data_IF_978252850124
#
_entry.id   IF_978252850124
#
_cell.length_a   1.000
_cell.length_b   1.000
_cell.length_c   1.000
_cell.angle_alpha   90.00
_cell.angle_beta   90.00
_cell.angle_gamma   90.00
#
_symmetry.space_group_name_H-M   'P 1'
#
loop_
_entity.id
_entity.type
_entity.pdbx_description
1 polymer ?
#
# COMPACT_ATOMS: atom_id res chain seq x y z
N UNK A 1 20.25 17.86 -2.00
CA UNK A 1 19.05 17.25 -1.88
C UNK A 1 18.54 17.39 -0.25
N UNK A 2 17.99 18.24 -0.25
CA UNK A 2 16.84 18.69 0.77
C UNK A 2 15.83 17.41 1.18
N UNK A 3 16.11 16.51 2.08
CA UNK A 3 14.95 15.59 3.08
C UNK A 3 13.89 15.85 3.16
N UNK A 4 12.99 16.03 1.84
CA UNK A 4 11.30 16.10 2.18
C UNK A 4 11.07 14.79 3.23
N UNK A 5 11.38 15.03 4.42
CA UNK A 5 11.34 13.18 4.84
C UNK A 5 9.88 12.58 4.69
N UNK A 6 10.36 11.37 3.60
CA UNK A 6 9.12 10.71 2.89
C UNK A 6 7.90 9.87 3.36
N UNK A 7 6.73 10.53 3.18
CA UNK A 7 5.76 10.25 3.93
C UNK A 7 5.82 9.68 4.88
N UNK A 8 6.06 8.33 4.54
CA UNK A 8 6.14 7.12 4.90
C UNK A 8 6.63 6.44 6.18
N UNK A 9 7.76 7.12 6.15
CA UNK A 9 8.92 7.60 7.12
C UNK A 9 8.42 8.19 8.22
N UNK A 10 7.48 9.50 7.99
CA UNK A 10 6.55 10.20 8.93
C UNK A 10 5.46 9.66 10.06
N UNK A 11 4.93 8.74 8.93
CA UNK A 11 3.58 7.64 9.50
C UNK A 11 4.19 6.70 10.73
N UNK A 12 5.47 6.38 9.89
CA UNK A 12 6.23 5.39 10.98
C UNK A 12 6.86 5.74 11.95
N UNK A 13 7.27 6.84 12.00
CA UNK A 13 7.61 7.54 13.13
C UNK A 13 6.57 7.80 14.49
N UNK A 14 5.35 8.11 13.90
CA UNK A 14 4.26 8.51 14.79
C UNK A 14 3.29 7.02 15.15
N UNK A 15 4.13 5.75 14.43
CA UNK A 15 3.23 4.07 15.21
C UNK A 15 4.41 4.31 16.49
N UNK A 16 5.87 4.54 16.04
CA UNK A 16 6.90 3.94 16.71
C UNK A 16 6.74 5.21 18.04
N UNK A 17 6.07 6.60 18.24
CA UNK A 17 6.05 7.34 19.26
C UNK A 17 5.06 7.20 19.94
N UNK A 18 3.91 6.26 19.39
CA UNK A 18 2.76 5.51 20.29
C UNK A 18 2.86 4.49 21.09
N UNK A 19 3.66 3.41 20.42
CA UNK A 19 4.53 2.10 21.07
C UNK A 19 5.55 2.01 21.76
N UNK A 20 6.34 3.34 21.81
CA UNK A 20 7.08 3.77 23.22
C UNK A 20 6.51 4.62 24.37
N UNK A 21 5.47 5.37 24.30
CA UNK A 21 5.35 6.11 24.90
C UNK A 21 3.97 5.99 25.37
N UNK A 22 3.36 5.00 25.12
CA UNK A 22 1.91 4.47 25.38
C UNK A 22 1.15 5.72 24.68
N UNK A 23 -0.34 5.27 24.86
CA UNK A 23 -1.16 6.18 24.43
C UNK A 23 -0.91 7.45 24.00
N UNK A 24 -0.96 8.43 23.71
CA UNK A 24 -0.70 9.98 23.71
C UNK A 24 -1.59 10.61 23.22
N UNK A 25 -1.97 12.19 23.74
CA UNK A 25 -2.63 12.92 23.49
C UNK A 25 -2.63 13.69 21.85
N UNK A 26 -3.32 14.25 21.15
CA UNK A 26 -3.17 14.92 19.89
C UNK A 26 -2.07 15.85 20.05
N UNK A 27 -2.21 16.43 21.00
CA UNK A 27 -1.32 17.81 21.44
C UNK A 27 0.40 17.44 21.32
N UNK A 28 0.36 16.18 22.60
CA UNK A 28 1.57 15.41 22.82
C UNK A 28 2.58 14.78 21.24
N UNK A 29 1.24 13.88 20.60
CA UNK A 29 1.50 13.27 19.20
C UNK A 29 2.37 14.54 18.12
N UNK A 30 1.39 15.27 17.91
CA UNK A 30 1.60 16.47 17.23
C UNK A 30 3.03 16.87 17.67
N UNK A 31 3.60 17.67 18.95
CA UNK A 31 4.19 18.21 19.23
C UNK A 31 5.70 17.31 19.34
N UNK A 32 5.29 15.89 19.34
CA UNK A 32 6.80 14.94 19.17
C UNK A 32 6.97 14.68 17.69
N UNK A 33 6.18 14.47 16.71
CA UNK A 33 6.38 14.53 15.26
C UNK A 33 6.98 15.70 14.85
N UNK A 34 6.80 16.88 15.51
CA UNK A 34 7.12 18.24 15.33
C UNK A 34 8.68 18.12 15.60
N UNK A 35 9.31 17.62 16.67
CA UNK A 35 10.40 17.39 17.54
C UNK A 35 11.21 16.43 16.70
N UNK A 36 10.56 15.46 15.98
CA UNK A 36 11.25 15.09 15.16
C UNK A 36 11.88 15.31 13.66
N UNK A 37 10.78 16.29 13.35
CA UNK A 37 10.96 17.06 11.76
C UNK A 37 12.16 18.03 12.03
N UNK A 38 12.59 18.12 13.26
CA UNK A 38 13.22 19.78 13.73
C UNK A 38 14.63 19.47 13.89
N UNK A 39 14.54 18.26 12.57
CA UNK A 39 16.60 18.37 12.21
C UNK A 39 16.71 18.82 10.89
N UNK A 40 15.60 19.14 10.26
CA UNK A 40 16.08 20.51 9.10
C UNK A 40 14.59 21.29 8.21
N UNK A 41 14.25 21.40 8.87
CA UNK A 41 12.66 22.35 8.32
C UNK A 41 11.76 22.85 9.12
N UNK A 42 11.91 24.25 8.44
CA UNK A 42 10.40 25.44 9.32
C UNK A 42 9.79 24.49 10.74
N UNK A 43 10.12 25.22 11.79
CA UNK A 43 9.19 25.40 12.74
C UNK A 43 7.93 25.59 13.58
N UNK A 44 7.36 26.06 12.12
CA UNK A 44 6.08 26.23 12.34
C UNK A 44 5.16 25.70 11.12
N UNK A 45 5.53 24.47 10.47
CA UNK A 45 4.76 23.86 9.59
C UNK A 45 3.96 23.15 10.84
N UNK A 46 2.54 23.88 11.09
CA UNK A 46 1.46 22.72 12.12
C UNK A 46 0.92 21.90 11.09
N UNK A 47 0.53 22.16 9.71
CA UNK A 47 -0.51 21.40 9.07
C UNK A 47 0.31 19.97 9.00
N UNK A 48 1.70 19.69 8.56
CA UNK A 48 2.31 18.51 8.22
C UNK A 48 2.24 17.63 9.62
N UNK A 49 1.97 17.58 10.51
CA UNK A 49 1.82 16.93 11.72
C UNK A 49 0.28 16.19 12.18
N UNK A 50 -0.85 17.67 11.67
CA UNK A 50 -1.89 16.66 12.03
C UNK A 50 -2.29 16.11 10.63
N UNK A 51 -1.96 16.34 9.50
CA UNK A 51 -2.09 15.26 8.45
C UNK A 51 -1.40 13.85 8.81
N UNK A 52 -0.25 13.70 9.43
CA UNK A 52 0.31 12.32 9.71
C UNK A 52 -0.48 11.95 10.40
N UNK A 53 -1.34 12.12 11.73
CA UNK A 53 -2.37 12.07 12.46
C UNK A 53 -3.32 11.77 11.68
N UNK A 54 -4.21 11.80 11.18
CA UNK A 54 -5.30 11.93 9.88
C UNK A 54 -4.49 10.47 9.23
N UNK A 55 -3.81 10.20 8.68
CA UNK A 55 -3.68 9.38 7.84
C UNK A 55 -3.24 8.17 8.42
N UNK A 56 -2.35 8.43 9.60
CA UNK A 56 -2.67 7.40 10.80
C UNK A 56 -4.01 6.66 10.97
N UNK A 57 -4.83 7.47 11.17
CA UNK A 57 -6.10 7.11 11.69
C UNK A 57 -7.22 6.56 10.92
N UNK A 58 -6.89 7.25 9.45
CA UNK A 58 -7.49 6.60 8.49
C UNK A 58 -7.37 5.04 7.57
N UNK A 59 -5.89 5.07 7.70
CA UNK A 59 -5.56 4.20 7.73
C UNK A 59 -5.87 2.70 8.59
N UNK A 60 -6.47 3.10 9.95
CA UNK A 60 -6.65 1.98 10.56
C UNK A 60 -5.44 2.02 11.52
N UNK A 61 -4.42 2.34 11.59
CA UNK A 61 -3.23 2.29 12.12
C UNK A 61 -3.34 2.55 13.98
N UNK A 62 -4.01 3.77 13.69
CA UNK A 62 -4.15 4.82 15.13
C UNK A 62 -5.44 4.57 15.49
N UNK A 63 -5.98 5.10 16.77
CA UNK A 63 -7.46 5.10 17.29
C UNK A 63 -7.40 5.91 18.52
N UNK A 64 -8.49 6.48 18.44
CA UNK A 64 -8.96 7.37 20.11
C UNK A 64 -9.24 6.53 20.78
N UNK A 65 -8.48 6.88 21.80
CA UNK A 65 -9.30 6.22 23.62
C UNK A 65 -9.21 7.20 24.68
N UNK A 66 -9.78 6.60 25.60
CA UNK A 66 -9.73 7.56 26.75
C UNK A 66 -8.60 8.74 27.21
N UNK A 67 -7.64 7.80 27.01
CA UNK A 67 -5.88 8.14 27.33
C UNK A 67 -5.31 8.72 26.16
N UNK A 68 -5.58 8.72 24.71
CA UNK A 68 -5.85 9.55 23.95
C UNK A 68 -5.40 8.60 22.64
N UNK A 69 -4.62 8.95 21.54
CA UNK A 69 -4.32 7.84 20.63
C UNK A 69 -3.35 6.79 20.87
N UNK A 70 -4.23 5.43 20.87
CA UNK A 70 -2.96 4.48 20.78
C UNK A 70 -3.60 3.62 19.72
N UNK A 71 -2.39 2.40 19.59
CA UNK A 71 -2.82 1.93 18.45
C UNK A 71 -3.26 1.21 18.14
N UNK A 72 -4.14 0.69 17.01
CA UNK A 72 -5.11 -0.68 16.93
C UNK A 72 -4.58 -1.83 16.96
N UNK A 73 -4.89 -3.38 17.71
CA UNK A 73 -4.40 -4.25 18.37
C UNK A 73 -5.35 -5.31 16.83
N UNK A 74 -4.47 -6.44 17.12
CA UNK A 74 -4.98 -7.69 16.23
C UNK A 74 -6.59 -7.54 16.15
N UNK A 75 -7.28 -8.07 17.33
CA UNK A 75 -8.22 -8.65 17.74
C UNK A 75 -8.75 -7.32 16.99
N UNK A 76 -8.89 -6.09 17.14
CA UNK A 76 -10.26 -4.68 16.37
C UNK A 76 -10.08 -5.01 15.17
N UNK A 77 -8.99 -6.04 14.29
CA UNK A 77 -8.63 -6.40 13.07
C UNK A 77 -9.59 -7.15 12.60
N UNK A 78 -9.42 -8.35 13.34
CA UNK A 78 -9.46 -10.00 13.31
C UNK A 78 -11.29 -9.61 12.89
N UNK A 79 -12.30 -9.36 13.49
CA UNK A 79 -13.93 -9.25 13.43
C UNK A 79 -13.98 -8.65 12.08
N UNK A 80 -13.37 -8.05 11.07
CA UNK A 80 -13.54 -7.79 9.79
C UNK A 80 -13.19 -8.21 8.21
N UNK A 81 -12.64 -9.46 8.83
CA UNK A 81 -12.29 -10.56 7.43
C UNK A 81 -11.30 -9.64 6.68
N UNK A 82 -10.39 -8.83 7.14
CA UNK A 82 -9.63 -8.00 6.04
C UNK A 82 -8.36 -8.48 6.11
N UNK A 83 -7.94 -9.18 4.58
CA UNK A 83 -6.42 -9.60 4.53
C UNK A 83 -5.97 -8.65 3.48
N UNK A 84 -4.25 -8.62 4.36
CA UNK A 84 -3.36 -7.72 3.40
C UNK A 84 -3.31 -6.33 4.46
N UNK A 85 -4.40 -6.11 5.31
CA UNK A 85 -4.14 -4.65 6.51
C UNK A 85 -3.75 -5.47 7.58
N UNK A 86 -2.70 -4.28 8.34
CA UNK A 86 -2.41 -4.57 9.50
C UNK A 86 -2.81 -3.89 10.82
N UNK A 87 -3.24 -4.46 11.53
CA UNK A 87 -2.82 -3.04 13.29
C UNK A 87 -1.90 -2.56 13.15
N UNK A 88 -1.90 -1.44 14.27
CA UNK A 88 -0.31 -0.41 14.54
C UNK A 88 0.33 -1.62 15.43
N UNK A 89 -0.43 -2.27 15.99
CA UNK A 89 0.82 -3.49 16.61
C UNK A 89 1.76 -3.94 16.00
N UNK A 90 0.39 -4.84 15.07
CA UNK A 90 1.47 -5.92 14.51
C UNK A 90 2.40 -4.70 13.13
N UNK A 91 2.17 -3.51 12.66
CA UNK A 91 3.05 -2.79 12.28
C UNK A 91 4.38 -2.87 13.40
N UNK A 92 4.20 -2.77 14.03
CA UNK A 92 4.89 -2.45 15.51
C UNK A 92 6.33 -3.64 15.45
N UNK A 93 5.61 -4.76 15.27
CA UNK A 93 6.05 -6.14 15.50
C UNK A 93 6.59 -6.91 14.60
N UNK A 94 6.63 -5.73 12.98
CA UNK A 94 7.10 -6.65 12.01
C UNK A 94 8.91 -6.63 11.85
N UNK A 95 9.46 -6.14 13.07
CA UNK A 95 10.36 -5.96 13.06
C UNK A 95 11.71 -5.26 12.37
N UNK A 96 11.72 -5.09 11.19
CA UNK A 96 12.33 -3.96 10.82
C UNK A 96 11.97 -2.60 9.96
N UNK A 97 12.35 -2.03 9.59
CA UNK A 97 11.66 -0.32 8.66
C UNK A 97 11.36 -0.83 8.00
N UNK A 98 11.77 -1.41 6.85
CA UNK A 98 10.86 -1.95 5.43
C UNK A 98 10.15 -2.76 5.78
N UNK A 99 9.61 -3.95 6.90
CA UNK A 99 8.40 -4.61 6.89
C UNK A 99 7.68 -3.80 7.56
N UNK A 100 7.79 -2.99 8.40
CA UNK A 100 7.00 -1.90 8.68
C UNK A 100 6.69 -0.53 7.88
N UNK A 101 7.35 -0.15 6.93
CA UNK A 101 6.91 0.18 5.69
C UNK A 101 6.07 -0.43 4.52
N UNK A 102 6.19 -1.43 4.49
CA UNK A 102 5.24 -2.80 3.45
C UNK A 102 3.77 -2.94 4.53
N UNK A 103 3.71 -2.91 5.48
CA UNK A 103 2.49 -3.05 6.14
C UNK A 103 1.14 -1.80 6.06
N UNK A 104 2.62 -0.18 6.54
CA UNK A 104 1.97 0.59 6.65
C UNK A 104 1.12 0.93 5.36
N UNK A 105 2.28 0.79 4.19
CA UNK A 105 1.46 1.04 3.13
C UNK A 105 0.37 0.29 2.51
N UNK A 106 0.55 -1.05 3.05
CA UNK A 106 -0.80 -2.08 2.85
C UNK A 106 -2.13 -0.89 3.36
N UNK A 107 -2.06 -0.53 4.15
CA UNK A 107 -3.18 0.05 4.69
C UNK A 107 -3.82 1.61 4.26
N UNK A 108 -2.51 1.63 3.36
CA UNK A 108 -2.42 2.85 2.64
C UNK A 108 -3.40 2.49 1.47
N UNK A 109 -2.52 1.60 0.77
CA UNK A 109 -3.62 1.30 -0.73
C UNK A 109 -4.64 0.81 -0.17
N UNK A 110 -5.10 0.32 0.95
CA UNK A 110 -6.62 -0.15 1.06
C UNK A 110 -7.39 1.34 1.33
N UNK A 111 -6.85 2.31 1.86
CA UNK A 111 -7.82 3.48 1.82
C UNK A 111 -7.88 3.96 0.34
N UNK A 112 -6.79 4.07 -0.16
CA UNK A 112 -6.64 5.00 -1.24
C UNK A 112 -6.36 4.23 -2.87
N UNK A 113 -7.82 3.33 -3.13
CA UNK A 113 -7.55 2.28 -4.13
C UNK A 113 -6.49 2.83 -5.31
N UNK A 114 -6.52 4.55 -5.38
CA UNK A 114 -6.40 4.69 -6.79
C UNK A 114 -4.60 4.57 -7.01
N UNK A 115 -3.89 4.23 -5.93
CA UNK A 115 -3.04 3.89 -5.77
C UNK A 115 -2.38 2.88 -6.56
N UNK A 116 -3.41 1.98 -6.57
CA UNK A 116 -3.30 0.46 -7.23
C UNK A 116 -3.48 0.72 -8.96
N UNK A 117 -4.31 1.47 -9.17
CA UNK A 117 -4.72 2.13 -10.75
C UNK A 117 -2.91 2.41 -11.45
N UNK A 118 -2.55 4.25 -10.34
CA UNK A 118 -1.18 4.19 -10.41
C UNK A 118 -0.03 3.90 -11.34
N UNK A 119 -0.16 2.80 -10.19
CA UNK A 119 0.70 1.92 -9.86
C UNK A 119 1.04 0.88 -11.05
N UNK A 120 -0.51 0.17 -11.20
CA UNK A 120 -0.77 -1.04 -12.09
C UNK A 120 -0.27 -0.25 -13.73
N UNK A 121 -0.89 0.98 -13.84
CA UNK A 121 -0.48 1.66 -15.36
C UNK A 121 0.89 1.82 -15.49
N UNK A 122 2.10 2.18 -14.50
CA UNK A 122 3.34 2.35 -14.46
C UNK A 122 4.02 1.09 -14.93
N UNK A 123 3.39 0.29 -14.00
CA UNK A 123 4.14 -1.16 -14.28
C UNK A 123 3.85 -1.71 -15.96
N UNK A 124 2.63 -1.57 -16.15
CA UNK A 124 2.53 -1.53 -17.57
C UNK A 124 2.90 -0.84 -18.78
N UNK A 125 3.54 0.42 -18.48
CA UNK A 125 3.44 1.08 -20.03
C UNK A 125 4.78 1.81 -19.51
N UNK A 126 5.57 1.83 -18.63
CA UNK A 126 6.58 2.26 -17.78
C UNK A 126 7.77 2.45 -19.12
N UNK A 127 8.69 3.28 -19.46
CA UNK A 127 8.72 4.46 -18.63
C UNK A 127 7.29 5.42 -18.92
N UNK A 128 7.34 6.20 -18.01
CA UNK A 128 5.59 7.26 -18.47
C UNK A 128 6.03 7.85 -17.50
N UNK A 129 5.22 9.64 -18.29
CA UNK A 129 5.70 10.80 -18.01
C UNK A 129 4.42 10.87 -17.04
N UNK A 130 4.67 12.03 -16.21
CA UNK A 130 4.03 12.70 -15.53
C UNK A 130 2.45 13.22 -15.94
N UNK A 131 2.57 14.41 -17.40
CA UNK A 131 1.72 14.10 -18.22
C UNK A 131 0.95 13.10 -18.96
N UNK A 132 1.48 11.98 -19.13
CA UNK A 132 0.70 11.01 -19.61
C UNK A 132 0.09 10.07 -18.86
N UNK A 133 0.35 10.32 -17.18
CA UNK A 133 -0.33 9.88 -16.21
C UNK A 133 -2.03 10.36 -16.22
N UNK A 134 -1.32 11.59 -16.16
CA UNK A 134 -2.15 12.99 -15.77
C UNK A 134 -3.93 12.80 -17.36
N UNK A 135 -2.76 12.49 -18.84
CA UNK A 135 -3.81 12.39 -19.53
C UNK A 135 -5.07 10.82 -19.51
N UNK A 136 -4.67 10.06 -18.72
CA UNK A 136 -4.83 8.94 -18.42
C UNK A 136 -6.09 9.41 -17.72
N UNK A 137 -5.98 9.64 -16.27
CA UNK A 137 -6.64 9.65 -15.38
C UNK A 137 -7.75 11.09 -14.58
N UNK A 138 -6.73 12.52 -15.42
CA UNK A 138 -8.01 13.55 -15.00
C UNK A 138 -9.18 13.35 -16.08
N UNK A 139 -9.95 13.42 -14.67
CA UNK A 139 -11.59 13.64 -15.16
C UNK A 139 -11.96 11.96 -15.08
N UNK A 140 -11.04 11.05 -14.96
CA UNK A 140 -11.99 9.81 -14.45
C UNK A 140 -12.81 9.55 -13.48
N UNK A 141 -13.73 9.05 -13.69
CA UNK A 141 -14.51 8.46 -12.06
C UNK A 141 -13.70 7.17 -11.59
N UNK A 142 -13.02 7.33 -10.65
CA UNK A 142 -12.24 5.55 -10.09
C UNK A 142 -13.15 5.47 -8.70
N UNK A 143 -13.75 4.40 -8.82
CA UNK A 143 -14.61 3.92 -7.31
C UNK A 143 -15.62 5.41 -6.75
N UNK A 144 -15.92 5.59 -7.74
CA UNK A 144 -17.03 7.29 -7.00
C UNK A 144 -16.03 8.34 -7.41
N UNK A 145 -14.94 8.36 -7.08
CA UNK A 145 -13.89 9.06 -7.04
C UNK A 145 -13.59 9.95 -8.33
N UNK A 146 -13.70 11.01 -8.52
CA UNK A 146 -12.77 11.47 -9.53
C UNK A 146 -11.61 12.05 -9.15
N UNK A 147 -10.77 11.36 -9.91
CA UNK A 147 -8.95 12.06 -10.31
C UNK A 147 -8.97 13.13 -10.63
N UNK A 148 -7.89 14.24 -9.90
CA UNK A 148 -7.83 15.63 -10.63
C UNK A 148 -6.21 15.82 -10.43
N UNK A 149 -5.74 16.54 -10.77
CA UNK A 149 -4.10 16.83 -10.74
C UNK A 149 -3.71 16.75 -9.10
N UNK A 150 -3.99 17.20 -8.65
CA UNK A 150 -3.89 17.46 -7.23
C UNK A 150 -3.96 15.53 -6.61
N UNK A 151 -4.80 14.82 -6.76
CA UNK A 151 -4.95 13.49 -6.17
C UNK A 151 -3.75 12.27 -7.03
N UNK A 152 -3.42 12.79 -8.03
CA UNK A 152 -2.75 12.14 -9.08
C UNK A 152 -1.32 12.75 -8.65
N UNK A 153 -0.95 13.93 -8.62
CA UNK A 153 0.65 14.16 -7.92
C UNK A 153 0.82 13.82 -6.97
N UNK A 154 -0.48 13.89 -5.33
CA UNK A 154 -0.18 13.15 -4.36
C UNK A 154 0.10 11.63 -4.40
N UNK A 155 -0.69 10.67 -5.43
CA UNK A 155 -0.58 9.59 -5.35
C UNK A 155 1.11 9.03 -5.85
N UNK A 156 1.44 9.86 -6.85
CA UNK A 156 2.40 9.33 -7.14
C UNK A 156 4.27 9.56 -6.17
N UNK A 157 4.05 11.06 -5.38
CA UNK A 157 4.66 11.28 -5.01
C UNK A 157 4.39 9.82 -3.50
N UNK A 158 3.43 9.85 -3.19
CA UNK A 158 3.36 8.77 -2.70
C UNK A 158 4.05 6.93 -2.85
N UNK A 159 3.93 6.92 -4.31
CA UNK A 159 4.19 5.33 -4.48
C UNK A 159 5.56 6.01 -4.76
N UNK A 160 6.13 7.07 -4.97
CA UNK A 160 7.67 7.38 -5.34
C UNK A 160 8.34 7.12 -3.99
N UNK A 161 7.84 8.07 -2.89
CA UNK A 161 8.43 7.66 -1.28
C UNK A 161 8.56 6.47 -0.99
N UNK A 162 7.41 5.63 -1.47
CA UNK A 162 7.00 3.95 -0.82
C UNK A 162 8.20 2.99 -2.10
N UNK A 163 8.73 3.62 -3.06
CA UNK A 163 9.95 2.67 -3.81
C UNK A 163 8.72 1.97 -4.84
N UNK A 164 7.28 2.10 -5.03
CA UNK A 164 6.59 1.03 -5.81
C UNK A 164 7.04 1.93 -6.96
N UNK A 165 7.37 3.46 -7.48
CA UNK A 165 7.78 3.59 -8.65
C UNK A 165 8.97 3.94 -8.64
N UNK A 166 9.77 4.36 -9.60
CA UNK A 166 11.21 4.61 -9.71
C UNK A 166 11.21 5.62 -10.83
N UNK A 167 11.77 7.21 -9.93
CA UNK A 167 12.30 7.94 -10.94
C UNK A 167 13.17 8.07 -12.31
N UNK A 168 12.87 7.39 -13.68
CA UNK A 168 13.63 7.63 -14.52
C UNK A 168 13.71 8.67 -15.45
N UNK A 169 15.10 8.75 -16.33
CA UNK A 169 15.38 9.63 -17.61
C UNK A 169 14.18 10.11 -17.59
N UNK A 170 13.36 9.08 -18.42
CA UNK A 170 12.05 9.76 -19.14
C UNK A 170 10.64 9.22 -18.49
N UNK A 171 10.30 9.60 -17.01
CA UNK A 171 9.38 9.65 -16.16
C UNK A 171 9.80 8.79 -15.46
N UNK A 172 8.36 7.47 -15.03
CA UNK A 172 8.85 7.12 -13.51
C UNK A 172 8.78 5.19 -14.38
N UNK A 173 9.23 4.32 -13.87
CA UNK A 173 9.01 3.00 -14.24
C UNK A 173 8.72 2.25 -12.80
N UNK A 174 8.72 0.85 -13.09
CA UNK A 174 8.49 -0.25 -11.93
C UNK A 174 9.30 -0.34 -11.42
N UNK A 175 9.13 0.47 -9.71
CA UNK A 175 9.86 -0.09 -8.71
C UNK A 175 10.11 -1.76 -7.67
N UNK A 176 9.59 -1.46 -7.00
CA UNK A 176 9.41 -2.76 -5.59
C UNK A 176 7.30 -2.86 -5.51
N UNK A 177 7.36 -4.07 -5.93
CA UNK A 177 6.03 -4.42 -5.40
C UNK A 177 5.31 -4.46 -4.33
N UNK A 178 3.75 -3.72 -3.62
CA UNK A 178 3.62 -4.20 -2.83
C UNK A 178 2.88 -5.05 -2.99
N UNK A 179 2.15 -6.22 -1.60
CA UNK A 179 2.02 -7.09 -1.84
C UNK A 179 0.09 -7.35 -2.15
N UNK A 180 -0.16 -5.91 -1.95
CA UNK A 180 -1.95 -5.69 -2.10
C UNK A 180 -1.64 -5.55 -3.58
N UNK A 181 -0.99 -4.76 -4.16
CA UNK A 181 -0.58 -4.04 -5.75
C UNK A 181 -0.28 -5.72 -6.41
N UNK A 182 0.52 -6.40 -5.89
CA UNK A 182 0.35 -8.25 -6.45
C UNK A 182 -0.93 -8.74 -6.27
N UNK A 183 -1.32 -9.04 -5.52
CA UNK A 183 -2.88 -9.20 -5.23
C UNK A 183 -3.91 -9.14 -6.33
N UNK A 184 -3.83 -7.58 -6.45
CA UNK A 184 -4.60 -7.24 -7.44
C UNK A 184 -4.84 -7.25 -9.17
N UNK A 185 -3.23 -7.27 -9.23
CA UNK A 185 -2.68 -7.87 -10.23
C UNK A 185 -3.08 -9.26 -10.71
N UNK A 186 -2.51 -10.44 -9.92
CA UNK A 186 -3.24 -11.68 -9.81
C UNK A 186 -4.47 -11.90 -10.01
N UNK A 187 -5.36 -11.11 -9.00
CA UNK A 187 -6.73 -11.31 -9.31
C UNK A 187 -7.16 -11.06 -10.67
N UNK A 188 -6.65 -9.68 -11.71
CA UNK A 188 -7.28 -9.59 -12.82
C UNK A 188 -6.82 -10.48 -13.58
N UNK A 189 -5.53 -11.00 -13.71
CA UNK A 189 -4.95 -11.64 -14.55
C UNK A 189 -5.85 -12.95 -14.90
N UNK A 190 -5.54 -13.34 -13.20
CA UNK A 190 -6.53 -14.67 -13.46
C UNK A 190 -7.51 -14.73 -13.79
N UNK A 191 -8.61 -13.77 -13.89
CA UNK A 191 -10.20 -13.88 -13.94
C UNK A 191 -10.22 -13.37 -15.55
N UNK A 192 -9.39 -13.02 -16.14
CA UNK A 192 -8.93 -12.82 -17.66
C UNK A 192 -9.03 -14.37 -18.02
N UNK A 193 -7.77 -15.01 -17.21
CA UNK A 193 -7.44 -16.23 -17.74
C UNK A 193 -8.16 -17.67 -17.60
N UNK A 194 -8.91 -17.57 -16.27
CA UNK A 194 -10.05 -18.61 -15.79
C UNK A 194 -10.79 -18.53 -16.27
N UNK A 195 -11.50 -17.29 -17.57
CA UNK A 195 -12.51 -17.76 -18.21
C UNK A 195 -13.90 -18.63 -17.22
N UNK A 196 -14.45 -19.31 -17.88
CA UNK A 196 -15.65 -20.77 -17.05
C UNK A 196 -14.90 -21.75 -16.15
N UNK A 197 -13.52 -21.45 -16.34
CA UNK A 197 -12.48 -22.89 -15.82
C UNK A 197 -12.49 -22.18 -13.94
N UNK A 198 -12.35 -23.06 -13.13
CA UNK A 198 -11.84 -23.07 -11.40
C UNK A 198 -10.63 -23.05 -11.03
N UNK A 199 -9.76 -23.05 -12.31
CA UNK A 199 -8.47 -23.03 -11.82
C UNK A 199 -7.55 -22.54 -13.09
N UNK A 200 -6.31 -21.64 -12.69
CA UNK A 200 -5.17 -21.14 -13.74
C UNK A 200 -3.75 -21.95 -13.43
N UNK A 201 -3.08 -22.51 -14.60
CA UNK A 201 -1.70 -23.13 -14.23
C UNK A 201 -0.84 -21.71 -13.54
N UNK A 202 -0.29 -22.17 -12.98
CA UNK A 202 0.98 -21.27 -11.82
C UNK A 202 1.74 -20.84 -13.21
N UNK A 203 2.37 -21.83 -14.73
CA UNK A 203 3.30 -20.82 -15.05
C UNK A 203 2.94 -20.14 -16.22
N UNK A 204 1.69 -20.37 -16.71
CA UNK A 204 0.89 -19.76 -17.57
C UNK A 204 0.18 -18.18 -16.78
N UNK A 205 0.06 -18.06 -15.61
CA UNK A 205 -0.15 -16.90 -14.82
C UNK A 205 1.00 -16.27 -14.93
N UNK A 206 2.34 -16.79 -14.66
CA UNK A 206 3.54 -16.71 -13.94
C UNK A 206 4.20 -15.95 -16.06
N UNK A 207 3.90 -16.21 -16.72
CA UNK A 207 4.43 -16.23 -18.48
C UNK A 207 4.00 -14.57 -18.78
N UNK A 208 1.96 -14.33 -18.04
CA UNK A 208 1.73 -13.40 -18.35
C UNK A 208 1.76 -12.28 -17.76
N UNK A 209 2.27 -12.48 -16.48
CA UNK A 209 2.77 -11.30 -15.38
C UNK A 209 4.37 -10.90 -16.13
N UNK A 210 4.59 -12.03 -15.83
CA UNK A 210 5.82 -11.30 -17.18
C UNK A 210 6.18 -10.33 -18.07
N UNK A 211 5.84 -10.97 -18.89
CA UNK A 211 4.94 -10.12 -20.27
C UNK A 211 4.45 -8.84 -20.14
N UNK A 212 3.73 -9.15 -19.21
CA UNK A 212 2.81 -7.33 -19.38
C UNK A 212 3.50 -6.31 -18.14
N UNK A 213 3.48 -6.99 -17.16
CA UNK A 213 4.83 -6.18 -16.00
C UNK A 213 5.96 -6.40 -15.92
N UNK A 214 6.42 -6.79 -16.32
CA UNK A 214 8.53 -7.53 -16.16
C UNK A 214 8.56 -8.00 -14.88
N UNK A 215 7.54 -8.76 -14.26
CA UNK A 215 7.88 -9.30 -12.79
C UNK A 215 9.16 -10.08 -13.22
N UNK A 216 10.22 -10.57 -11.96
CA UNK A 216 10.79 -11.36 -12.24
C UNK A 216 10.29 -12.86 -11.33
N UNK A 217 10.73 -13.95 -11.88
CA UNK A 217 10.52 -15.22 -11.69
C UNK A 217 10.39 -15.21 -10.06
N UNK A 218 11.68 -14.83 -9.56
CA UNK A 218 11.93 -14.58 -8.07
C UNK A 218 10.73 -14.17 -7.23
N UNK A 219 10.62 -12.77 -7.81
CA UNK A 219 9.32 -11.94 -7.22
C UNK A 219 7.82 -12.92 -7.04
N UNK A 220 7.65 -13.46 -8.02
CA UNK A 220 6.56 -13.77 -8.25
C UNK A 220 6.52 -15.27 -7.52
N UNK A 221 7.43 -16.02 -7.45
CA UNK A 221 7.45 -17.13 -6.47
C UNK A 221 7.32 -16.99 -4.87
N UNK A 222 7.93 -15.83 -4.34
CA UNK A 222 8.03 -15.50 -3.09
C UNK A 222 6.93 -14.64 -2.97
N UNK A 223 6.07 -13.54 -3.76
CA UNK A 223 4.71 -13.43 -3.39
C UNK A 223 3.59 -14.08 -3.56
N UNK A 224 3.21 -15.23 -4.36
CA UNK A 224 2.27 -16.47 -4.31
C UNK A 224 2.23 -16.95 -3.24
N UNK A 225 3.94 -17.22 -2.66
CA UNK A 225 3.72 -17.71 -0.78
C UNK A 225 3.12 -17.21 -0.26
N UNK A 226 3.18 -15.44 -0.31
CA UNK A 226 2.85 -14.45 0.76
C UNK A 226 1.43 -14.71 0.45
N UNK A 227 0.99 -14.61 -0.88
CA UNK A 227 -0.93 -14.53 -1.02
C UNK A 227 -2.12 -16.09 -0.02
N UNK A 228 -0.58 -17.06 -0.26
CA UNK A 228 -0.75 -18.77 0.11
C UNK A 228 -0.77 -18.67 1.59
N UNK A 229 0.15 -18.37 2.29
CA UNK A 229 -0.27 -18.19 3.73
C UNK A 229 -1.02 -17.21 4.34
N UNK A 230 -1.58 -16.08 3.03
CA UNK A 230 -3.20 -15.14 3.65
C UNK A 230 -4.15 -15.65 3.32
N UNK A 231 -3.79 -17.10 2.59
CA UNK A 231 -4.82 -17.68 2.43
C UNK A 231 -5.76 -17.50 1.32
N UNK A 232 -4.99 -16.65 0.16
CA UNK A 232 -5.81 -15.89 -1.23
C UNK A 232 -5.98 -16.58 -2.52
N UNK A 233 -4.27 -17.26 -2.35
CA UNK A 233 -4.37 -18.66 -3.00
C UNK A 233 -4.24 -19.61 -2.78
N UNK A 234 -5.06 -20.95 -3.48
CA UNK A 234 -4.47 -22.49 -2.66
C UNK A 234 -3.99 -22.97 -4.15
N UNK A 235 -2.93 -23.80 -3.69
CA UNK A 235 -2.16 -24.87 -4.77
C UNK A 235 -2.86 -25.91 -4.53
N UNK A 236 -3.41 -25.95 -5.77
CA UNK A 236 -3.95 -27.48 -6.48
C UNK A 236 -2.65 -28.79 -7.02
N UNK A 237 -3.29 -29.84 -7.20
CA UNK A 237 -2.26 -30.91 -8.13
C UNK A 237 -2.16 -29.95 -9.51
N UNK A 238 -0.77 -30.96 -9.95
CA UNK A 238 0.07 -30.38 -11.28
C UNK A 238 0.25 -28.44 -11.24
N UNK A 239 0.52 -27.67 -10.31
CA UNK A 239 0.56 -25.92 -10.12
C UNK A 239 -0.73 -25.64 -10.59
N UNK A 240 -1.97 -25.95 -10.45
CA UNK A 240 -2.59 -25.59 -10.73
C UNK A 240 -3.08 -24.40 -9.67
N UNK A 241 -3.42 -22.88 -9.56
CA UNK A 241 -3.66 -22.13 -8.86
C UNK A 241 -5.28 -21.54 -8.78
N UNK A 242 -5.66 -21.48 -7.41
CA UNK A 242 -7.29 -21.08 -7.00
C UNK A 242 -6.88 -20.10 -6.13
N UNK A 243 -7.92 -18.96 -6.64
CA UNK A 243 -8.06 -17.58 -6.12
C UNK A 243 -9.49 -18.44 -5.03
N UNK A 244 -9.09 -17.81 -3.70
CA UNK A 244 -10.52 -17.53 -2.66
C UNK A 244 -11.09 -16.46 -2.85
N UNK A 245 -12.21 -16.21 -3.57
CA UNK A 245 -12.69 -15.27 -3.59
C UNK A 245 -13.49 -14.73 -2.53
N UNK A 246 -13.79 -15.05 -1.16
CA UNK A 246 -13.96 -14.51 -0.03
C UNK A 246 -13.38 -13.85 0.72
N UNK A 247 -11.92 -14.34 0.61
CA UNK A 247 -10.77 -13.54 1.00
C UNK A 247 -10.88 -12.47 0.42
N UNK A 248 -10.35 -12.48 -0.92
CA UNK A 248 -10.63 -11.41 -1.88
C UNK A 248 -11.49 -10.48 -1.67
N UNK A 249 -12.38 -10.67 -1.40
CA UNK A 249 -13.63 -9.52 -1.16
C UNK A 249 -13.73 -8.87 -0.11
N UNK A 250 -13.08 -9.79 1.05
CA UNK A 250 -12.80 -8.95 2.50
C UNK A 250 -11.77 -8.04 2.86
N UNK A 251 -10.58 -8.44 1.12
CA UNK A 251 -9.53 -7.77 1.55
C UNK A 251 -9.27 -6.74 0.48
N UNK A 252 -10.77 -6.14 -0.26
CA UNK A 252 -11.14 -4.96 -1.09
C UNK A 252 -9.97 -5.25 -2.09
N UNK A 253 -9.59 -6.55 -2.59
CA UNK A 253 -9.34 -6.27 -3.75
C UNK A 253 -9.60 -5.90 -5.41
N UNK A 254 -10.91 -5.76 -5.43
CA UNK A 254 -11.38 -5.40 -6.39
C UNK A 254 -12.73 -4.44 -6.34
N UNK A 255 -12.63 -3.33 -5.26
CA UNK A 255 -13.85 -2.69 -5.12
C UNK A 255 -12.56 -1.54 -5.20
#
# INVERSE_FOLDING_TARGET
MTLQYARLFQLRAGIQLIAESGPMSKEELTDALRQRKTIDADETATEGADDIIEQLRDANLIKNSEEGYRLTSEEEFNDKEVVLTYSGEEVVGAGDQRAQADRILANIIYQHPMLLVLSKFIYRKGPVKDYEVMREFDGEAFIGDKMNQFTIDMGLNLLEDADVIEPADNGYIQGRWPVRLFAHVIYEEYSDLIGDGGSVREPELFERLETLYGIPRSTFDSYIKRLHTAGIVSEGSYKQLTLNESVLEGAKVHE
#
